data_IF_166772541600
#
_entry.id   IF_166772541600
#
_cell.length_a   1.000
_cell.length_b   1.000
_cell.length_c   1.000
_cell.angle_alpha   90.00
_cell.angle_beta   90.00
_cell.angle_gamma   90.00
#
_symmetry.space_group_name_H-M   'P 1'
#
loop_
_entity.id
_entity.type
_entity.pdbx_description
1 polymer ?
#
# COMPACT_ATOMS: atom_id res chain seq x y z
N UNK A 1 -21.05 -13.20 -16.40
CA UNK A 1 -21.64 -13.12 -14.95
C UNK A 1 -20.39 -11.73 -14.78
N UNK A 2 -20.24 -10.70 -15.57
CA UNK A 2 -18.94 -9.99 -15.36
C UNK A 2 -18.78 -9.19 -13.97
N UNK A 3 -17.88 -9.45 -12.81
CA UNK A 3 -18.30 -9.00 -11.66
C UNK A 3 -17.09 -8.19 -11.41
N UNK A 4 -17.66 -6.85 -11.34
CA UNK A 4 -17.20 -5.94 -11.03
C UNK A 4 -16.96 -5.50 -9.39
N UNK A 5 -18.37 -6.63 -9.02
CA UNK A 5 -18.39 -7.11 -7.09
C UNK A 5 -17.21 -7.76 -6.71
N UNK A 6 -16.52 -8.51 -7.24
CA UNK A 6 -15.74 -9.13 -6.71
C UNK A 6 -14.49 -8.61 -7.31
N UNK A 7 -14.52 -8.23 -8.03
CA UNK A 7 -12.95 -7.18 -8.51
C UNK A 7 -12.72 -5.71 -7.17
N UNK A 8 -13.88 -5.59 -7.08
CA UNK A 8 -13.91 -4.47 -5.64
C UNK A 8 -13.53 -4.99 -4.58
N UNK A 9 -14.40 -6.55 -3.80
CA UNK A 9 -14.10 -6.94 -2.85
C UNK A 9 -12.23 -7.53 -2.54
N UNK A 10 -11.86 -7.94 -4.19
CA UNK A 10 -10.43 -8.02 -3.55
C UNK A 10 -9.44 -7.42 -3.66
N UNK A 11 -9.40 -6.44 -4.21
CA UNK A 11 -9.11 -5.02 -3.80
C UNK A 11 -9.20 -4.37 -2.28
N UNK A 12 -10.64 -4.64 -2.25
CA UNK A 12 -10.49 -3.94 -0.46
C UNK A 12 -9.82 -4.99 0.20
N UNK A 13 -10.41 -6.30 0.19
CA UNK A 13 -9.31 -7.07 0.93
C UNK A 13 -7.49 -7.68 1.32
N UNK A 14 -7.00 -7.04 -0.53
CA UNK A 14 -5.92 -6.71 -0.51
C UNK A 14 -5.22 -5.88 -0.22
N UNK A 15 -6.17 -4.41 0.48
CA UNK A 15 -5.97 -3.13 0.92
C UNK A 15 -5.61 -3.35 2.58
N UNK A 16 -6.64 -4.55 3.11
CA UNK A 16 -6.58 -4.59 4.64
C UNK A 16 -5.57 -5.56 4.47
N UNK A 17 -5.03 -6.08 4.11
CA UNK A 17 -3.77 -7.33 4.10
C UNK A 17 -2.88 -6.33 4.13
N UNK A 18 -2.70 -5.67 3.37
CA UNK A 18 -1.67 -4.43 3.32
C UNK A 18 -1.25 -3.85 4.57
N UNK A 19 -2.41 -3.05 5.26
CA UNK A 19 -2.69 -2.09 6.58
C UNK A 19 -1.90 -3.42 7.31
N UNK A 20 -2.54 -4.57 7.74
CA UNK A 20 -1.90 -5.14 8.89
C UNK A 20 -0.88 -5.66 8.58
N UNK A 21 0.05 -5.79 7.72
CA UNK A 21 1.20 -5.83 7.30
C UNK A 21 1.64 -4.63 7.08
N UNK A 22 1.35 -3.84 7.02
CA UNK A 22 2.33 -1.96 7.61
C UNK A 22 2.05 -1.97 8.96
N UNK A 23 1.48 -2.41 9.64
CA UNK A 23 1.91 -2.47 11.00
C UNK A 23 3.63 -3.09 11.72
N UNK A 24 3.45 -4.03 11.24
CA UNK A 24 4.21 -5.12 11.63
C UNK A 24 5.62 -4.25 10.80
N UNK A 25 6.20 -2.91 10.99
CA UNK A 25 7.03 -2.06 10.46
C UNK A 25 8.22 -1.91 11.63
N UNK A 26 9.54 -1.64 10.84
CA UNK A 26 10.63 -1.76 11.73
C UNK A 26 12.07 -0.70 11.29
N UNK A 27 12.35 -0.32 11.66
CA UNK A 27 13.28 1.26 11.41
C UNK A 27 14.63 0.53 10.62
N UNK A 28 14.73 0.83 9.23
CA UNK A 28 15.87 0.42 8.67
C UNK A 28 17.38 0.97 9.17
N UNK A 29 17.40 1.88 9.56
CA UNK A 29 18.54 2.64 9.70
C UNK A 29 18.22 3.63 11.64
N UNK A 30 18.72 2.81 12.59
CA UNK A 30 18.65 3.45 13.85
C UNK A 30 18.67 4.83 14.25
N UNK A 31 19.47 5.78 13.33
CA UNK A 31 19.46 7.21 12.98
C UNK A 31 18.10 7.66 12.93
N UNK A 32 17.28 7.13 11.93
CA UNK A 32 16.36 7.48 10.82
C UNK A 32 14.82 6.29 11.55
N UNK A 33 14.26 7.48 12.61
CA UNK A 33 13.70 6.06 13.10
C UNK A 33 12.09 6.20 12.45
N UNK A 34 11.59 7.48 11.36
CA UNK A 34 10.77 7.48 10.37
C UNK A 34 11.15 6.73 9.65
N UNK A 35 12.37 6.43 9.04
CA UNK A 35 12.07 4.79 7.86
C UNK A 35 12.06 3.63 8.05
N UNK A 36 11.03 3.25 7.87
CA UNK A 36 10.40 2.24 8.25
C UNK A 36 10.58 1.25 6.95
N UNK A 37 10.53 0.05 7.07
CA UNK A 37 10.26 -1.23 5.98
C UNK A 37 9.41 -1.70 6.77
N UNK A 38 8.27 -2.48 5.92
CA UNK A 38 6.97 -3.50 6.13
C UNK A 38 6.84 -3.95 4.98
N UNK A 39 6.29 -4.90 5.04
CA UNK A 39 5.97 -5.97 4.10
C UNK A 39 4.15 -5.55 3.10
N UNK A 40 3.59 -4.72 3.35
CA UNK A 40 2.50 -4.16 3.12
C UNK A 40 2.20 -3.93 1.40
N UNK A 41 3.57 -4.02 0.49
CA UNK A 41 3.82 -3.58 -0.85
C UNK A 41 3.63 -4.77 -1.09
N UNK A 42 3.76 -6.20 -0.81
CA UNK A 42 3.47 -7.77 -1.32
C UNK A 42 1.85 -7.74 -1.93
N UNK A 43 0.77 -6.77 -0.63
CA UNK A 43 -0.50 -7.18 -1.08
C UNK A 43 -0.70 -6.20 -2.72
N UNK A 44 -0.07 -4.94 -2.06
CA UNK A 44 -0.27 -4.20 -2.90
C UNK A 44 0.37 -5.11 -4.68
N UNK A 45 1.18 -4.77 -4.96
CA UNK A 45 1.96 -5.71 -5.66
C UNK A 45 0.88 -6.86 -6.50
N UNK A 46 0.49 -7.89 -5.76
CA UNK A 46 -0.25 -8.84 -6.12
C UNK A 46 -1.19 -8.27 -6.53
N UNK A 47 -2.47 -7.34 -5.95
CA UNK A 47 -3.47 -6.94 -6.62
C UNK A 47 -3.22 -6.34 -7.77
N UNK A 48 -2.33 -5.86 -8.07
CA UNK A 48 -1.75 -4.86 -9.22
C UNK A 48 -1.40 -5.90 -10.45
N UNK A 49 -0.89 -7.18 -10.35
CA UNK A 49 -1.05 -7.80 -11.36
C UNK A 49 -2.10 -8.81 -11.76
N UNK A 50 -2.67 -9.24 -10.43
CA UNK A 50 -3.91 -9.97 -10.72
C UNK A 50 -5.17 -9.07 -11.26
N UNK A 51 -5.44 -7.84 -11.07
CA UNK A 51 -6.72 -6.85 -11.61
C UNK A 51 -6.16 -5.91 -12.34
N UNK A 52 -4.65 -5.83 -12.60
CA UNK A 52 -4.20 -4.39 -13.73
C UNK A 52 -3.81 -3.20 -13.01
N UNK A 53 -3.20 -2.27 -13.34
CA UNK A 53 -2.29 -1.05 -12.82
C UNK A 53 -3.36 -0.43 -11.48
N UNK A 54 -4.51 -0.25 -12.28
CA UNK A 54 -5.08 0.70 -11.31
C UNK A 54 -5.66 0.15 -9.89
N UNK A 55 -6.03 -0.94 -10.54
CA UNK A 55 -6.23 -1.83 -9.05
C UNK A 55 -4.71 -1.88 -7.92
N UNK A 56 -3.87 -1.76 -8.57
CA UNK A 56 -2.31 -1.95 -7.73
C UNK A 56 -2.61 -0.35 -6.95
N UNK A 57 -2.52 0.54 -7.75
CA UNK A 57 -2.85 2.02 -7.29
C UNK A 57 -3.72 1.84 -6.12
N UNK A 58 -4.97 2.03 -6.47
CA UNK A 58 -5.83 2.07 -5.62
C UNK A 58 -5.85 0.80 -4.37
N UNK A 59 -5.04 -0.32 -4.39
CA UNK A 59 -5.03 -0.34 -3.08
C UNK A 59 -3.96 -0.02 -2.31
N UNK A 60 -2.85 0.82 -2.95
CA UNK A 60 -1.72 1.39 -2.28
C UNK A 60 -2.27 2.98 -1.43
N UNK A 61 -3.36 3.22 -2.01
CA UNK A 61 -3.94 4.31 -1.53
C UNK A 61 -4.54 3.97 -0.67
N UNK A 62 -5.69 2.69 -0.29
CA UNK A 62 -6.58 2.40 0.56
C UNK A 62 -5.84 1.94 1.73
N UNK A 63 -4.96 1.35 1.10
CA UNK A 63 -3.83 0.60 2.78
C UNK A 63 -3.38 2.36 3.24
N UNK A 64 -2.49 3.06 2.66
CA UNK A 64 -2.11 4.19 2.87
C UNK A 64 -3.02 5.43 4.01
N UNK A 65 -4.18 5.32 3.34
CA UNK A 65 -5.21 6.07 4.06
C UNK A 65 -5.86 5.41 5.04
N UNK A 66 -6.06 3.88 4.99
CA UNK A 66 -6.34 3.40 5.96
C UNK A 66 -5.27 3.74 7.24
N UNK A 67 -4.18 2.76 6.90
CA UNK A 67 -3.51 3.69 8.02
C UNK A 67 -3.36 5.04 8.23
N UNK A 68 -3.14 5.96 7.94
CA UNK A 68 -3.13 7.46 8.22
C UNK A 68 -4.43 7.67 9.06
N UNK A 69 -5.71 7.58 8.92
CA UNK A 69 -6.48 7.48 9.63
C UNK A 69 -6.50 6.54 11.07
N UNK A 70 -5.81 5.77 10.81
CA UNK A 70 -5.64 4.63 12.48
C UNK A 70 -4.51 5.04 13.36
N UNK A 71 -3.59 5.50 12.62
CA UNK A 71 -2.59 5.98 13.38
C UNK A 71 -2.62 7.71 13.64
N UNK A 72 -3.62 8.23 13.33
CA UNK A 72 -3.87 9.71 13.21
C UNK A 72 -3.34 10.98 12.50
N UNK A 73 -3.86 11.79 12.00
CA UNK A 73 -3.80 12.94 11.23
C UNK A 73 -2.54 13.96 11.99
N UNK A 74 -1.22 13.43 12.73
CA UNK A 74 0.00 14.18 12.91
C UNK A 74 0.77 14.19 11.29
N UNK A 75 1.09 15.85 11.40
CA UNK A 75 2.02 16.17 10.39
C UNK A 75 2.91 15.10 9.44
N UNK A 76 3.82 14.40 10.84
CA UNK A 76 4.28 13.46 10.31
C UNK A 76 3.78 11.73 10.17
N UNK A 77 2.32 11.99 10.55
CA UNK A 77 2.19 10.43 9.91
C UNK A 77 1.64 10.72 8.62
N UNK A 78 1.10 12.10 7.95
CA UNK A 78 0.64 12.31 7.11
C UNK A 78 1.50 12.48 5.50
N UNK A 79 2.79 13.42 5.95
CA UNK A 79 4.19 12.97 5.16
C UNK A 79 4.74 11.63 5.44
N UNK A 80 4.61 10.75 6.26
CA UNK A 80 4.85 9.15 6.07
C UNK A 80 4.30 8.46 5.13
N UNK A 81 2.71 8.30 5.34
CA UNK A 81 1.79 7.97 4.91
C UNK A 81 1.88 8.23 2.97
N UNK A 82 1.61 9.67 2.66
CA UNK A 82 2.23 10.12 1.55
C UNK A 82 3.48 9.88 0.91
N UNK A 83 4.39 9.52 1.77
CA UNK A 83 5.48 9.28 0.71
C UNK A 83 5.46 7.60 0.88
N UNK A 84 5.05 6.84 1.53
CA UNK A 84 4.85 5.44 1.55
C UNK A 84 3.56 4.99 0.59
N UNK A 85 2.48 5.46 -0.29
CA UNK A 85 2.09 5.71 -1.07
C UNK A 85 2.42 5.84 -2.53
N UNK A 86 3.41 6.89 -2.14
CA UNK A 86 4.15 7.36 -3.88
C UNK A 86 5.36 6.12 -4.29
N UNK A 87 6.02 6.14 -3.03
CA UNK A 87 7.02 4.97 -2.78
C UNK A 87 6.13 3.72 -3.65
N UNK A 88 5.44 2.86 -2.89
CA UNK A 88 4.97 1.90 -3.17
C UNK A 88 4.24 2.34 -4.88
N UNK A 89 3.72 3.42 -4.84
CA UNK A 89 3.38 3.48 -6.65
C UNK A 89 4.35 3.90 -7.53
N UNK A 90 5.33 4.25 -7.13
CA UNK A 90 6.59 4.65 -8.33
C UNK A 90 7.28 3.20 -8.53
N UNK A 91 7.29 2.41 -7.45
CA UNK A 91 7.94 1.09 -7.48
C UNK A 91 6.96 -0.03 -8.07
N UNK A 92 5.83 -0.08 -7.70
CA UNK A 92 4.99 -1.40 -8.41
C UNK A 92 4.68 -0.64 -10.30
N UNK A 93 4.49 0.68 -10.44
CA UNK A 93 4.03 0.68 -11.54
C UNK A 93 5.31 0.30 -12.49
N UNK A 94 6.55 0.46 -12.74
CA UNK A 94 7.41 -0.14 -13.62
C UNK A 94 7.86 -1.51 -13.37
N UNK A 95 7.08 -1.88 -12.19
CA UNK A 95 7.59 -3.46 -11.74
C UNK A 95 6.77 -3.94 -12.80
N UNK A 96 5.19 -3.96 -12.75
CA UNK A 96 3.89 -4.57 -13.89
C UNK A 96 3.98 -4.14 -14.97
N UNK A 97 4.89 -3.03 -15.84
CA UNK A 97 4.83 -2.59 -16.75
C UNK A 97 5.99 -3.50 -17.67
N UNK A 98 6.99 -4.25 -16.63
CA UNK A 98 8.60 -4.39 -17.36
C UNK A 98 8.09 -5.95 -17.81
N UNK A 99 7.96 -6.67 -16.31
CA UNK A 99 7.44 -7.80 -16.21
C UNK A 99 5.94 -8.19 -16.16
#
# INVERSE_FOLDING_TARGET
MHSNARKMVAVAMFAAMGLVLQYIAFPVMPAFGFLKIDFSDVPVILSMFLFGPISGVLTAFLRSFLHLITTGLAPQNIVGDVASFLATTCYCLPVYYVF
#
